data_IF_507982881583
#
_entry.id   IF_507982881583
#
_cell.length_a   1.000
_cell.length_b   1.000
_cell.length_c   1.000
_cell.angle_alpha   90.00
_cell.angle_beta   90.00
_cell.angle_gamma   90.00
#
_symmetry.space_group_name_H-M   'P 1'
#
loop_
_entity.id
_entity.type
_entity.pdbx_description
1 polymer ?
#
# COMPACT_ATOMS: atom_id res chain seq x y z
N UNK A 1 12.92 167.37 109.53
CA UNK A 1 13.14 167.57 108.20
C UNK A 1 13.65 166.15 107.45
N UNK A 2 13.11 165.95 106.28
CA UNK A 2 14.18 164.66 105.26
C UNK A 2 13.42 163.33 105.37
N UNK A 3 13.26 162.73 104.40
CA UNK A 3 12.94 161.03 104.17
C UNK A 3 13.84 160.58 103.19
N UNK A 4 13.70 158.99 103.97
CA UNK A 4 14.30 158.52 102.26
C UNK A 4 14.01 157.05 102.58
N UNK A 5 13.86 155.76 101.81
CA UNK A 5 14.25 154.33 102.18
C UNK A 5 13.26 153.21 102.38
N UNK A 6 12.25 152.97 102.09
CA UNK A 6 12.44 151.42 102.27
C UNK A 6 11.66 150.72 100.92
N UNK A 7 12.47 149.50 100.45
CA UNK A 7 12.06 148.94 98.88
C UNK A 7 11.26 147.85 99.85
N UNK A 8 10.29 147.80 98.98
CA UNK A 8 9.21 146.64 98.86
C UNK A 8 8.97 145.58 99.24
N UNK A 9 9.36 144.44 100.30
CA UNK A 9 9.50 143.60 99.91
C UNK A 9 8.51 142.49 100.15
N UNK A 10 7.29 143.10 99.41
CA UNK A 10 6.17 142.75 99.47
C UNK A 10 6.06 141.99 98.14
N UNK A 11 6.74 142.20 97.21
CA UNK A 11 6.23 141.90 95.58
C UNK A 11 7.10 140.20 95.26
N UNK A 12 8.07 140.41 96.29
CA UNK A 12 9.58 138.64 95.99
C UNK A 12 8.57 138.18 96.78
N UNK A 13 7.60 138.52 97.98
CA UNK A 13 6.95 136.80 98.66
C UNK A 13 6.26 136.85 98.09
N UNK A 14 5.18 137.61 97.51
CA UNK A 14 4.07 136.98 96.37
C UNK A 14 4.79 136.62 95.43
N UNK A 15 5.34 136.22 94.56
CA UNK A 15 5.79 135.29 93.18
C UNK A 15 6.51 134.21 93.84
N UNK A 16 7.07 134.21 94.88
CA UNK A 16 7.22 133.08 95.63
C UNK A 16 6.26 131.89 95.91
N UNK A 17 5.10 132.58 97.13
CA UNK A 17 4.00 131.97 97.41
C UNK A 17 3.36 131.54 95.55
N UNK A 18 3.85 132.33 94.75
CA UNK A 18 2.31 131.76 93.63
C UNK A 18 3.53 130.58 93.10
N UNK A 19 4.83 130.95 92.89
CA UNK A 19 5.49 129.59 92.14
C UNK A 19 4.85 128.18 92.83
N UNK A 20 5.21 128.48 94.50
CA UNK A 20 5.28 127.61 95.14
C UNK A 20 3.86 126.55 95.23
N UNK A 21 2.71 127.29 94.98
CA UNK A 21 1.07 126.75 94.70
C UNK A 21 0.87 126.07 93.14
N UNK A 22 1.95 126.70 92.63
CA UNK A 22 1.83 126.28 90.95
C UNK A 22 2.48 124.81 90.98
N UNK A 23 3.62 125.34 91.53
CA UNK A 23 4.48 123.54 92.08
C UNK A 23 3.79 121.74 92.30
N UNK A 24 3.02 122.78 93.46
CA UNK A 24 2.48 121.83 94.12
C UNK A 24 1.08 121.25 93.27
N UNK A 25 0.71 122.15 92.95
CA UNK A 25 -0.25 121.59 92.06
C UNK A 25 -0.29 120.56 90.68
N UNK A 26 1.09 121.00 90.03
CA UNK A 26 1.62 120.27 88.94
C UNK A 26 2.35 119.01 89.71
N UNK A 27 2.96 118.95 90.88
CA UNK A 27 2.93 117.89 91.53
C UNK A 27 2.18 116.96 91.74
N UNK A 28 0.99 117.41 91.84
CA UNK A 28 -0.34 116.70 92.18
C UNK A 28 -0.98 116.05 90.94
N UNK A 29 -0.20 116.87 89.85
CA UNK A 29 -1.28 116.27 88.63
C UNK A 29 -0.44 115.55 87.86
N UNK A 30 0.95 115.16 88.61
CA UNK A 30 1.83 114.53 87.55
C UNK A 30 2.12 113.58 88.80
N UNK A 31 1.53 113.17 90.08
CA UNK A 31 1.36 112.03 91.20
C UNK A 31 -0.13 111.09 90.41
N UNK A 32 -1.40 112.10 89.96
CA UNK A 32 -2.01 111.33 89.52
C UNK A 32 -2.24 110.75 88.47
N UNK A 33 -1.49 111.23 87.65
CA UNK A 33 -0.99 111.05 86.45
C UNK A 33 0.27 109.52 86.44
N UNK A 34 0.85 109.76 87.49
CA UNK A 34 1.86 108.52 87.75
C UNK A 34 0.87 107.21 88.58
N UNK A 35 0.02 107.50 89.17
CA UNK A 35 -0.88 106.97 89.94
C UNK A 35 -1.51 105.56 88.85
N UNK A 36 -2.06 106.39 87.82
CA UNK A 36 -3.29 106.11 86.51
C UNK A 36 -2.11 105.57 85.56
N UNK A 37 -0.75 106.06 85.75
CA UNK A 37 0.22 104.99 84.79
C UNK A 37 0.61 104.13 85.46
N UNK A 38 1.08 103.68 86.98
CA UNK A 38 0.71 102.90 87.67
C UNK A 38 -0.11 101.37 87.79
N UNK A 39 -1.38 102.31 88.09
CA UNK A 39 -2.40 101.24 87.56
C UNK A 39 -2.76 100.99 86.06
N UNK A 40 -2.77 101.47 84.97
CA UNK A 40 -2.33 100.69 83.64
C UNK A 40 -1.35 99.88 83.98
N UNK A 41 -0.06 99.99 84.13
CA UNK A 41 1.19 99.03 84.06
C UNK A 41 0.55 97.49 84.90
N UNK A 42 -0.04 97.78 86.29
CA UNK A 42 -0.44 96.45 86.52
C UNK A 42 -1.35 95.53 86.21
N UNK A 43 -2.43 96.33 85.40
CA UNK A 43 -3.07 95.74 84.59
C UNK A 43 -2.50 95.30 83.46
N UNK A 44 -1.70 95.68 82.39
CA UNK A 44 -1.35 95.21 81.71
C UNK A 44 0.01 94.09 82.05
N UNK A 45 0.39 94.57 83.07
CA UNK A 45 1.34 93.42 83.55
C UNK A 45 0.17 92.13 84.22
N UNK A 46 -1.11 92.00 84.67
CA UNK A 46 -2.26 90.74 84.94
C UNK A 46 -2.44 90.50 83.44
N UNK A 47 -2.77 91.10 82.10
CA UNK A 47 -2.52 90.55 81.00
C UNK A 47 -1.98 89.68 80.43
N UNK A 48 -0.18 90.40 80.96
CA UNK A 48 0.68 89.49 80.28
C UNK A 48 1.00 88.58 80.79
N UNK A 49 0.57 88.33 81.91
CA UNK A 49 1.32 87.21 83.17
C UNK A 49 -0.27 85.98 82.74
N UNK A 50 -1.31 86.27 82.58
CA UNK A 50 -2.20 85.66 82.10
C UNK A 50 -1.96 84.62 80.94
N UNK A 51 -1.77 85.48 79.86
CA UNK A 51 -1.40 85.32 78.27
C UNK A 51 -0.14 84.17 78.29
N UNK A 52 0.62 84.70 79.17
CA UNK A 52 2.42 83.80 79.33
C UNK A 52 2.17 82.11 79.77
N UNK A 53 0.97 82.17 80.82
CA UNK A 53 0.98 80.84 81.63
C UNK A 53 0.15 80.20 80.28
N UNK A 54 -1.14 80.70 80.05
CA UNK A 54 -1.77 80.01 78.65
C UNK A 54 -0.74 79.42 77.72
N UNK A 55 -0.12 80.10 76.84
CA UNK A 55 0.72 79.72 76.01
C UNK A 55 1.99 79.15 76.50
N UNK A 56 2.68 78.91 78.04
CA UNK A 56 3.36 77.96 78.50
C UNK A 56 2.49 76.38 77.85
N UNK A 57 1.40 76.12 78.93
CA UNK A 57 0.25 75.23 78.91
C UNK A 57 0.08 74.45 77.61
N UNK A 58 0.11 75.53 76.93
CA UNK A 58 -0.18 74.98 74.76
C UNK A 58 1.15 74.71 74.64
N UNK A 59 1.77 74.79 74.57
CA UNK A 59 3.43 74.39 74.45
C UNK A 59 3.79 73.42 75.05
N UNK A 60 3.79 73.00 76.46
CA UNK A 60 3.54 72.00 76.80
C UNK A 60 2.48 70.46 76.45
N UNK A 61 1.36 70.85 76.22
CA UNK A 61 0.47 70.01 75.93
C UNK A 61 1.13 69.07 74.12
N UNK A 62 1.37 70.40 73.21
CA UNK A 62 1.98 70.54 71.79
C UNK A 62 3.32 69.35 72.17
N UNK A 63 4.26 69.49 72.92
CA UNK A 63 5.39 68.75 73.18
C UNK A 63 4.99 67.26 73.68
N UNK A 64 3.81 66.82 74.24
CA UNK A 64 3.54 65.57 74.83
C UNK A 64 2.96 65.22 73.75
N UNK A 65 2.38 65.74 72.92
CA UNK A 65 1.67 65.21 71.55
C UNK A 65 2.42 64.79 70.44
N UNK A 66 3.92 65.54 70.39
CA UNK A 66 4.77 65.32 69.71
C UNK A 66 5.61 64.27 70.12
N UNK A 67 6.20 64.21 71.24
CA UNK A 67 6.19 63.22 71.85
C UNK A 67 5.86 61.44 71.87
N UNK A 68 4.62 61.58 72.22
CA UNK A 68 3.69 60.51 71.70
C UNK A 68 3.71 60.28 70.32
N UNK A 69 3.69 61.09 69.44
CA UNK A 69 3.35 60.42 68.19
C UNK A 69 5.01 60.17 67.90
N UNK A 70 5.81 61.05 67.92
CA UNK A 70 7.38 60.14 67.52
C UNK A 70 7.69 58.76 68.33
N UNK A 71 6.90 58.82 69.37
CA UNK A 71 7.01 57.17 69.73
C UNK A 71 6.25 56.45 69.25
N UNK A 72 5.09 56.75 68.85
CA UNK A 72 3.77 55.71 68.15
C UNK A 72 4.65 55.48 66.27
N UNK A 73 5.36 56.46 65.59
CA UNK A 73 6.19 56.45 64.63
C UNK A 73 7.23 55.31 64.77
N UNK A 74 8.00 55.70 65.93
CA UNK A 74 9.18 54.22 66.07
C UNK A 74 8.44 53.16 66.29
N UNK A 75 6.99 52.72 66.56
CA UNK A 75 6.97 51.28 66.86
C UNK A 75 6.12 51.13 65.36
N UNK A 76 5.42 51.96 64.42
CA UNK A 76 4.91 51.37 63.04
C UNK A 76 6.49 50.98 62.24
N UNK A 77 7.52 52.07 62.63
CA UNK A 77 8.64 51.88 61.82
C UNK A 77 9.64 50.52 62.17
N UNK A 78 9.88 50.29 63.13
CA UNK A 78 10.15 48.77 63.86
C UNK A 78 8.87 47.71 63.63
N UNK A 79 7.71 47.83 63.59
CA UNK A 79 6.39 47.06 63.11
C UNK A 79 7.00 46.68 61.33
N UNK A 80 7.02 47.99 60.45
CA UNK A 80 7.01 47.59 59.21
C UNK A 80 8.92 46.96 58.75
N UNK A 81 9.94 47.04 59.63
CA UNK A 81 11.07 46.57 59.34
C UNK A 81 10.87 44.79 59.61
N UNK A 82 9.94 44.62 60.51
CA UNK A 82 9.70 43.52 61.04
C UNK A 82 9.20 42.54 59.77
N UNK A 83 7.90 43.52 59.88
CA UNK A 83 7.30 42.69 58.49
C UNK A 83 8.06 42.33 57.16
N UNK A 84 8.71 43.01 56.89
CA UNK A 84 9.57 43.31 55.45
C UNK A 84 10.25 42.24 55.94
N UNK A 85 10.59 41.75 56.96
CA UNK A 85 11.47 40.20 56.73
C UNK A 85 10.72 38.67 57.00
N UNK A 86 10.55 37.70 56.15
CA UNK A 86 9.61 36.91 55.66
C UNK A 86 9.19 36.09 56.70
N UNK A 87 10.58 35.70 57.60
CA UNK A 87 10.50 34.80 58.67
C UNK A 87 10.34 35.58 59.96
N UNK A 88 10.57 36.52 59.99
CA UNK A 88 10.32 37.59 60.99
C UNK A 88 8.67 37.61 61.17
N UNK A 89 8.14 38.37 59.83
CA UNK A 89 6.89 38.62 59.71
C UNK A 89 5.82 37.22 59.72
N UNK A 90 6.19 36.29 59.67
CA UNK A 90 5.45 35.06 59.97
C UNK A 90 5.66 34.80 61.61
N UNK A 91 6.35 35.10 62.80
CA UNK A 91 6.53 35.35 63.61
C UNK A 91 5.60 36.63 64.70
N UNK A 92 5.97 37.60 63.97
CA UNK A 92 5.23 38.69 64.55
C UNK A 92 3.54 39.26 64.42
N UNK A 93 2.95 38.13 63.23
CA UNK A 93 1.75 38.13 62.68
C UNK A 93 1.41 36.73 63.03
N UNK A 94 1.83 35.87 64.07
CA UNK A 94 1.30 34.87 65.40
C UNK A 94 1.05 34.00 63.56
N UNK A 95 1.95 34.09 62.04
CA UNK A 95 1.83 32.67 61.22
C UNK A 95 2.61 31.56 61.71
N UNK A 96 1.77 30.36 62.26
CA UNK A 96 3.04 29.14 62.19
C UNK A 96 2.60 28.17 60.99
N UNK A 97 3.62 27.12 60.74
CA UNK A 97 3.41 26.27 59.55
C UNK A 97 3.08 24.84 60.12
N UNK A 98 2.06 24.45 60.24
CA UNK A 98 1.40 23.13 60.87
C UNK A 98 1.59 22.19 59.30
N UNK A 99 2.24 21.18 60.05
CA UNK A 99 2.35 19.82 59.31
C UNK A 99 1.28 19.20 59.12
N UNK A 100 0.92 19.03 57.35
CA UNK A 100 -0.44 18.60 56.89
C UNK A 100 -1.74 19.73 56.31
N UNK A 101 -1.48 20.90 57.12
CA UNK A 101 -2.35 22.09 56.99
C UNK A 101 -1.97 23.23 56.57
N UNK A 102 -0.23 23.56 56.45
CA UNK A 102 -0.25 24.71 56.16
C UNK A 102 0.59 25.86 56.65
N UNK A 103 0.25 27.14 56.25
CA UNK A 103 0.12 28.21 57.16
C UNK A 103 -0.48 28.40 57.91
N UNK A 104 -0.77 28.60 59.31
CA UNK A 104 -2.10 29.06 60.18
C UNK A 104 -1.66 30.58 61.13
N UNK A 105 -2.52 31.26 60.66
CA UNK A 105 -2.77 32.58 61.38
C UNK A 105 -2.50 32.60 63.31
N UNK A 106 -2.71 33.42 63.64
CA UNK A 106 -2.53 33.37 65.41
C UNK A 106 -4.14 32.99 66.03
N UNK A 107 -4.95 32.72 65.21
CA UNK A 107 -6.57 32.53 65.61
C UNK A 107 -6.86 31.26 65.20
N UNK A 108 -5.51 30.06 64.87
CA UNK A 108 -5.69 29.19 64.24
C UNK A 108 -6.45 28.92 62.60
N UNK A 109 -6.65 29.61 62.27
CA UNK A 109 -7.25 29.71 60.70
C UNK A 109 -5.92 29.14 59.89
N UNK A 110 -6.60 28.15 58.26
CA UNK A 110 -5.41 28.11 58.00
C UNK A 110 -5.53 28.43 56.95
N UNK A 111 -4.64 28.87 55.61
CA UNK A 111 -4.18 29.91 54.53
C UNK A 111 -5.25 29.98 53.76
N UNK A 112 -5.95 28.65 53.08
CA UNK A 112 -7.18 28.33 52.82
C UNK A 112 -8.06 29.58 52.84
N UNK A 113 -8.33 29.40 54.35
CA UNK A 113 -9.79 30.06 54.86
C UNK A 113 -9.12 31.69 54.89
N UNK A 114 -7.97 32.25 54.39
CA UNK A 114 -8.15 33.58 54.96
C UNK A 114 -8.64 34.63 53.58
N UNK A 115 -9.03 35.66 53.99
CA UNK A 115 -9.65 36.36 53.13
C UNK A 115 -8.64 37.19 52.36
N UNK A 116 -8.88 37.10 50.42
CA UNK A 116 -8.22 37.56 49.90
C UNK A 116 -8.48 39.23 49.43
N UNK A 117 -9.77 39.83 50.55
CA UNK A 117 -10.15 40.96 50.25
C UNK A 117 -9.61 41.61 51.83
N UNK A 118 -9.34 42.42 51.85
CA UNK A 118 -8.77 43.58 53.08
C UNK A 118 -10.66 44.16 53.63
N UNK A 119 -10.75 43.62 54.74
CA UNK A 119 -12.07 43.37 55.13
C UNK A 119 -11.61 44.72 57.13
N UNK A 120 -11.58 46.10 56.46
CA UNK A 120 -11.43 46.93 57.49
C UNK A 120 -12.01 47.21 58.62
N UNK A 121 -13.32 46.16 59.17
CA UNK A 121 -14.07 45.72 59.96
C UNK A 121 -13.07 46.31 61.65
N UNK A 122 -13.65 46.96 61.85
CA UNK A 122 -13.09 47.28 63.13
C UNK A 122 -12.75 46.10 64.16
N UNK A 123 -12.05 45.34 64.34
CA UNK A 123 -11.66 44.46 65.29
C UNK A 123 -11.45 44.60 66.54
N UNK A 124 -12.87 44.53 67.30
CA UNK A 124 -12.10 45.26 68.94
C UNK A 124 -11.89 43.87 69.40
N UNK A 125 -11.15 43.19 69.04
CA UNK A 125 -10.05 41.43 69.89
C UNK A 125 -9.25 42.44 70.92
N UNK A 126 -9.24 41.41 71.94
CA UNK A 126 -9.14 41.80 73.42
C UNK A 126 -7.50 41.84 73.96
N UNK A 127 -6.85 42.65 73.12
CA UNK A 127 -5.71 43.15 73.50
C UNK A 127 -5.26 44.23 74.51
N UNK A 128 -6.50 44.61 75.20
CA UNK A 128 -6.49 45.67 76.38
C UNK A 128 -5.11 45.83 77.08
N UNK A 129 -4.38 44.29 77.42
CA UNK A 129 -3.71 44.47 78.41
C UNK A 129 -2.15 45.47 78.16
N UNK A 130 -1.69 45.49 77.24
CA UNK A 130 -0.47 46.54 76.43
C UNK A 130 -0.23 47.52 76.85
N UNK A 131 -1.41 48.19 76.32
CA UNK A 131 -1.65 49.35 76.09
C UNK A 131 -2.27 50.42 77.21
N UNK A 132 -2.95 50.19 78.14
CA UNK A 132 -3.48 50.88 79.44
C UNK A 132 -1.93 51.21 80.57
N UNK A 133 -1.04 51.06 80.13
CA UNK A 133 0.29 51.36 80.94
C UNK A 133 0.70 52.51 80.45
N UNK A 134 0.41 53.12 79.42
CA UNK A 134 1.00 54.44 79.42
C UNK A 134 0.18 56.01 79.47
N UNK A 135 -1.34 55.06 79.58
CA UNK A 135 -2.47 56.31 80.16
C UNK A 135 -2.27 56.95 81.75
N UNK A 136 -1.79 56.19 82.62
CA UNK A 136 -1.97 56.02 83.84
C UNK A 136 -0.99 56.84 84.68
N UNK A 137 0.01 58.03 84.16
CA UNK A 137 0.68 58.42 84.96
C UNK A 137 0.96 59.92 84.79
N UNK A 138 -0.27 60.58 84.28
CA UNK A 138 -0.25 62.16 84.78
C UNK A 138 -1.26 62.53 84.96
N UNK A 139 -1.19 63.64 86.06
CA UNK A 139 -2.30 64.25 86.67
C UNK A 139 -2.93 65.44 86.09
N UNK A 140 -4.08 65.85 86.02
CA UNK A 140 -5.19 66.84 85.36
C UNK A 140 -4.66 66.70 84.11
N UNK A 141 -5.44 65.57 83.32
CA UNK A 141 -5.35 65.63 81.94
C UNK A 141 -6.58 66.59 81.42
N UNK A 142 -6.30 67.69 80.44
CA UNK A 142 -6.86 68.51 79.49
C UNK A 142 -7.70 67.24 78.97
N UNK A 143 -8.72 67.38 78.78
CA UNK A 143 -10.03 66.30 77.90
C UNK A 143 -9.26 66.07 76.32
N UNK A 144 -8.60 67.20 75.88
CA UNK A 144 -8.30 67.59 74.55
C UNK A 144 -7.32 66.07 74.17
N UNK A 145 -6.30 66.07 75.15
CA UNK A 145 -5.18 65.37 74.72
C UNK A 145 -5.22 63.94 74.65
N UNK A 146 -5.92 63.17 75.91
CA UNK A 146 -6.59 62.20 75.65
C UNK A 146 -7.14 61.78 74.24
N UNK A 147 -7.98 62.58 74.15
CA UNK A 147 -8.69 62.25 72.70
C UNK A 147 -7.82 62.24 71.53
N UNK A 148 -6.82 63.08 71.47
CA UNK A 148 -5.72 62.66 70.21
C UNK A 148 -5.18 61.56 70.52
N UNK A 149 -4.36 61.41 71.84
CA UNK A 149 -3.69 60.15 72.16
C UNK A 149 -4.57 59.34 71.40
N UNK A 150 -5.73 58.83 72.16
CA UNK A 150 -7.11 57.57 71.63
C UNK A 150 -7.10 57.86 70.26
N UNK A 151 -7.17 59.01 69.12
CA UNK A 151 -7.69 58.74 67.90
C UNK A 151 -5.94 58.57 67.29
N UNK A 152 -4.79 58.92 67.73
CA UNK A 152 -3.27 58.76 66.98
C UNK A 152 -3.25 57.37 67.12
N UNK A 153 -3.50 56.15 68.43
CA UNK A 153 -3.61 54.83 68.80
C UNK A 153 -4.50 54.10 67.77
N UNK A 154 -5.92 54.26 67.44
CA UNK A 154 -6.68 54.01 66.38
C UNK A 154 -6.04 54.14 65.17
N UNK A 155 -5.37 55.10 65.28
CA UNK A 155 -4.59 55.45 63.22
C UNK A 155 -3.49 53.95 63.10
N UNK A 156 -2.59 54.08 64.13
CA UNK A 156 -1.31 53.38 64.53
C UNK A 156 -1.88 51.72 64.61
N UNK A 157 -3.02 51.51 64.98
CA UNK A 157 -3.47 49.83 65.30
C UNK A 157 -4.36 49.86 63.28
N UNK A 158 -4.76 51.02 63.17
CA UNK A 158 -5.68 50.86 61.61
C UNK A 158 -4.07 50.50 60.75
N UNK A 159 -2.94 50.82 60.76
CA UNK A 159 -1.69 50.91 59.88
C UNK A 159 -1.06 49.70 60.19
N UNK A 160 -1.18 48.82 61.05
CA UNK A 160 -0.56 47.80 61.57
C UNK A 160 -1.24 46.56 61.16
N UNK A 161 -2.62 46.72 61.15
CA UNK A 161 -3.67 45.97 60.54
C UNK A 161 -3.89 45.46 59.17
N UNK A 162 -3.61 46.63 58.60
CA UNK A 162 -3.37 47.20 57.10
C UNK A 162 -2.21 45.91 56.75
N UNK A 163 -1.14 46.33 57.23
CA UNK A 163 0.06 45.79 57.03
C UNK A 163 0.05 44.54 57.52
N UNK A 164 -0.58 43.51 58.82
CA UNK A 164 -0.46 42.60 58.44
C UNK A 164 -1.26 41.49 57.57
N UNK A 165 -2.52 42.46 57.01
CA UNK A 165 -3.25 41.85 56.06
C UNK A 165 -2.66 41.61 54.54
N UNK A 166 -1.65 43.01 54.42
CA UNK A 166 -0.58 43.09 53.60
C UNK A 166 -0.11 41.76 53.06
N UNK A 167 0.96 41.91 53.95
CA UNK A 167 1.38 40.57 54.86
C UNK A 167 1.35 39.30 53.97
N UNK A 168 -0.23 38.64 55.01
CA UNK A 168 -0.59 37.70 54.74
C UNK A 168 -1.37 37.21 53.21
N UNK A 169 -1.52 38.46 52.81
CA UNK A 169 -2.16 37.94 50.97
C UNK A 169 -0.47 37.88 50.05
N UNK A 170 0.77 38.73 50.67
CA UNK A 170 1.92 38.21 49.98
C UNK A 170 2.77 36.68 50.02
N UNK A 171 2.07 36.59 51.15
CA UNK A 171 2.46 35.05 51.67
C UNK A 171 1.20 33.86 51.03
N UNK A 172 0.37 34.14 50.90
CA UNK A 172 -0.58 33.40 50.09
C UNK A 172 -0.23 33.58 48.52
N UNK A 173 0.27 34.50 48.06
CA UNK A 173 0.67 34.57 46.74
C UNK A 173 1.90 33.86 46.47
N UNK A 174 3.04 33.92 47.44
CA UNK A 174 3.87 33.19 46.66
C UNK A 174 4.18 31.84 47.01
N UNK A 175 3.22 31.51 48.19
CA UNK A 175 2.93 29.58 48.38
C UNK A 175 1.90 29.49 46.98
N UNK A 176 0.72 30.22 46.55
CA UNK A 176 0.44 29.58 45.12
C UNK A 176 1.31 29.54 44.10
N UNK A 177 2.06 30.71 44.11
CA UNK A 177 3.00 30.57 42.68
C UNK A 177 3.94 29.39 43.27
N UNK A 178 4.26 29.11 44.22
CA UNK A 178 5.19 28.16 44.84
C UNK A 178 4.44 26.79 44.23
N UNK A 179 3.36 26.69 44.58
CA UNK A 179 2.81 24.94 44.13
C UNK A 179 2.80 25.15 42.72
N UNK A 180 1.87 26.14 42.10
CA UNK A 180 2.03 26.44 40.75
C UNK A 180 3.04 25.89 39.67
N UNK A 181 4.44 26.98 39.92
CA UNK A 181 5.80 25.98 40.08
C UNK A 181 5.81 25.19 39.89
N UNK A 182 5.65 24.36 40.84
CA UNK A 182 5.81 22.74 40.87
C UNK A 182 4.79 22.17 39.96
N UNK A 183 3.95 22.10 40.08
CA UNK A 183 3.48 21.71 38.99
C UNK A 183 3.53 21.91 37.74
N UNK A 184 4.06 22.86 37.07
CA UNK A 184 4.60 23.37 35.43
C UNK A 184 5.59 22.37 35.71
N UNK A 185 6.75 22.18 36.61
CA UNK A 185 7.83 20.91 36.35
C UNK A 185 7.24 19.82 36.67
N UNK A 186 6.51 19.38 37.09
CA UNK A 186 6.00 18.05 37.06
C UNK A 186 5.33 17.46 35.41
N UNK A 187 4.63 18.70 35.13
CA UNK A 187 3.71 18.44 33.58
C UNK A 187 4.90 18.67 32.85
N UNK A 188 6.04 19.52 32.68
CA UNK A 188 7.21 19.42 31.89
C UNK A 188 8.29 17.83 31.54
N UNK A 189 7.87 17.27 33.37
CA UNK A 189 8.63 15.81 33.24
C UNK A 189 8.18 14.91 32.22
N UNK A 190 7.15 14.99 32.85
CA UNK A 190 5.11 14.19 31.91
C UNK A 190 5.49 14.23 30.75
N UNK A 191 5.50 15.50 30.22
CA UNK A 191 5.55 15.61 28.72
C UNK A 191 7.02 15.39 27.90
N UNK A 192 7.99 15.49 28.80
CA UNK A 192 9.38 14.89 28.05
C UNK A 192 8.98 13.18 27.97
N UNK A 193 8.78 12.55 29.04
CA UNK A 193 8.46 11.04 28.86
C UNK A 193 7.26 10.85 28.18
N UNK A 194 6.21 11.52 27.47
CA UNK A 194 5.64 11.33 26.57
C UNK A 194 6.55 11.38 25.32
N UNK A 195 6.77 12.55 25.18
CA UNK A 195 7.72 13.06 24.03
C UNK A 195 8.64 11.75 23.43
N UNK A 196 9.52 10.93 24.48
CA UNK A 196 10.19 9.63 24.09
C UNK A 196 9.21 9.03 24.03
N UNK A 197 7.75 8.27 24.57
CA UNK A 197 7.50 7.43 24.00
C UNK A 197 6.69 7.47 22.45
N UNK A 198 6.37 8.81 22.42
CA UNK A 198 6.09 8.83 21.06
C UNK A 198 7.40 8.65 20.11
N UNK A 199 8.23 9.48 20.45
CA UNK A 199 9.34 8.87 19.36
C UNK A 199 9.86 7.53 18.93
N UNK A 200 9.93 6.70 20.40
CA UNK A 200 9.87 4.69 20.09
C UNK A 200 8.92 4.75 19.42
N UNK A 201 7.60 4.90 19.34
CA UNK A 201 6.47 4.84 18.71
C UNK A 201 6.89 4.47 16.99
N UNK A 202 7.31 6.25 17.08
CA UNK A 202 7.68 6.46 15.55
C UNK A 202 8.79 5.81 14.99
N UNK A 203 9.87 5.55 15.71
CA UNK A 203 10.74 4.47 15.15
C UNK A 203 10.57 3.16 14.87
N UNK A 204 9.40 2.56 15.33
CA UNK A 204 8.06 1.17 15.45
C UNK A 204 7.64 1.37 13.96
N UNK A 205 7.12 2.54 13.90
CA UNK A 205 6.31 2.89 13.05
C UNK A 205 7.04 3.01 11.31
N UNK A 206 8.61 3.22 11.32
CA UNK A 206 9.11 3.25 10.57
C UNK A 206 9.70 1.87 10.59
N UNK A 207 10.41 0.90 11.19
CA UNK A 207 10.15 -0.47 10.76
C UNK A 207 9.19 -0.59 10.52
N UNK A 208 8.12 -0.97 10.93
CA UNK A 208 6.86 -1.91 10.02
C UNK A 208 6.56 -1.50 8.96
N UNK A 209 6.83 -0.31 8.46
CA UNK A 209 6.53 0.33 6.87
C UNK A 209 7.89 -0.24 6.58
N UNK A 210 9.04 -0.02 6.66
CA UNK A 210 10.19 -1.15 6.17
C UNK A 210 9.58 -2.56 5.89
N UNK A 211 9.22 -3.30 7.20
CA UNK A 211 9.06 -4.83 6.56
C UNK A 211 7.77 -4.95 5.98
N UNK A 212 6.57 -4.41 5.84
CA UNK A 212 5.95 -4.00 4.90
C UNK A 212 5.94 -4.13 3.12
N UNK A 213 7.06 -2.90 3.23
CA UNK A 213 7.48 -2.59 1.82
C UNK A 213 8.77 -3.80 1.01
N UNK A 214 9.24 -4.85 2.31
CA UNK A 214 10.00 -5.51 2.25
C UNK A 214 8.94 -7.21 1.54
N UNK A 215 7.85 -7.01 2.54
CA UNK A 215 6.72 -8.29 2.22
C UNK A 215 6.00 -8.30 0.77
N UNK A 216 5.97 -6.80 0.65
CA UNK A 216 5.44 -6.37 -0.45
C UNK A 216 6.08 -6.59 -1.85
N UNK A 217 7.64 -6.18 -1.64
CA UNK A 217 8.36 -6.57 -3.39
C UNK A 217 8.50 -8.45 -3.30
N UNK A 218 8.52 -8.85 -2.08
CA UNK A 218 8.41 -10.26 -2.21
C UNK A 218 7.29 -11.28 -2.92
N UNK A 219 5.62 -10.17 -2.43
CA UNK A 219 4.81 -10.53 -3.02
C UNK A 219 5.03 -10.43 -4.56
N UNK A 220 5.31 -9.08 -5.25
CA UNK A 220 5.46 -8.87 -6.44
C UNK A 220 6.35 -9.99 -6.96
N UNK A 221 7.58 -9.86 -6.81
CA UNK A 221 8.28 -10.71 -7.28
C UNK A 221 7.54 -12.34 -7.73
N UNK A 222 7.15 -12.84 -6.82
CA UNK A 222 6.01 -13.70 -6.67
C UNK A 222 4.92 -14.13 -7.18
N UNK A 223 3.96 -12.84 -7.33
CA UNK A 223 2.87 -12.75 -8.61
C UNK A 223 3.85 -12.87 -9.76
N UNK A 224 4.88 -12.01 -10.27
CA UNK A 224 5.23 -11.80 -11.57
C UNK A 224 6.01 -13.52 -11.75
N UNK A 225 6.33 -14.24 -11.30
CA UNK A 225 6.76 -15.81 -11.59
C UNK A 225 5.77 -16.47 -12.12
N UNK A 226 4.32 -16.53 -11.09
CA UNK A 226 3.10 -16.85 -11.54
C UNK A 226 2.34 -16.51 -12.86
N UNK A 227 2.67 -15.07 -13.38
CA UNK A 227 2.49 -14.73 -14.62
C UNK A 227 3.31 -15.36 -15.62
N UNK A 228 4.65 -15.80 -15.33
CA UNK A 228 5.18 -16.12 -16.54
C UNK A 228 4.85 -17.40 -16.64
N UNK A 229 4.64 -18.49 -15.60
CA UNK A 229 4.72 -19.66 -15.61
C UNK A 229 3.40 -20.11 -16.11
N UNK A 230 2.20 -19.16 -16.18
CA UNK A 230 0.97 -19.40 -16.76
C UNK A 230 1.36 -18.67 -18.09
N UNK A 231 1.96 -18.43 -18.56
CA UNK A 231 2.59 -18.12 -20.27
C UNK A 231 3.35 -19.02 -20.54
N UNK A 232 4.02 -19.86 -19.85
CA UNK A 232 4.90 -20.84 -19.96
C UNK A 232 3.60 -22.19 -20.61
N UNK A 233 3.17 -21.82 -19.39
CA UNK A 233 1.76 -22.92 -19.37
C UNK A 233 0.83 -23.05 -20.82
N UNK A 234 0.60 -21.60 -21.13
CA UNK A 234 -0.08 -21.40 -22.25
C UNK A 234 0.98 -22.05 -23.68
N UNK A 235 2.02 -21.56 -23.52
CA UNK A 235 3.30 -21.67 -24.91
C UNK A 235 3.12 -23.32 -25.06
N UNK A 236 3.05 -24.18 -23.93
CA UNK A 236 3.19 -25.48 -24.02
C UNK A 236 2.28 -26.29 -23.99
N UNK A 237 1.02 -25.78 -23.99
CA UNK A 237 -0.83 -26.70 -24.77
C UNK A 237 -0.50 -25.86 -25.62
N UNK A 238 -0.21 -24.68 -26.54
CA UNK A 238 -0.14 -24.24 -27.90
C UNK A 238 0.42 -25.58 -29.07
N UNK A 239 1.91 -25.73 -28.07
CA UNK A 239 3.12 -26.83 -28.81
C UNK A 239 2.05 -28.41 -28.81
N UNK A 240 1.94 -28.60 -27.51
CA UNK A 240 1.00 -29.60 -27.79
C UNK A 240 0.20 -29.67 -28.37
N UNK A 241 -0.61 -28.97 -28.89
CA UNK A 241 -1.89 -29.22 -29.85
C UNK A 241 -1.51 -28.90 -31.18
N UNK A 242 -0.35 -28.97 -31.44
CA UNK A 242 0.38 -28.53 -32.45
C UNK A 242 0.98 -29.87 -32.93
N UNK A 243 1.53 -30.65 -32.16
CA UNK A 243 1.99 -31.82 -31.93
C UNK A 243 1.10 -32.96 -32.04
N UNK A 244 -0.08 -32.80 -31.79
CA UNK A 244 -1.29 -33.49 -32.17
C UNK A 244 -1.84 -33.44 -33.48
N UNK A 245 -2.10 -32.01 -34.09
CA UNK A 245 -2.12 -32.26 -35.25
C UNK A 245 -0.96 -32.66 -36.18
N UNK A 246 0.21 -32.47 -36.14
CA UNK A 246 1.20 -33.56 -37.14
C UNK A 246 0.96 -34.65 -36.78
N UNK A 247 0.65 -35.48 -35.71
CA UNK A 247 0.80 -36.56 -35.65
C UNK A 247 -0.76 -37.05 -35.78
N UNK A 248 -1.61 -36.44 -36.00
CA UNK A 248 -3.04 -36.35 -37.22
C UNK A 248 -2.67 -36.71 -38.59
N UNK A 249 -2.02 -36.08 -38.94
CA UNK A 249 -1.55 -36.15 -39.97
C UNK A 249 -0.89 -37.33 -41.23
N UNK A 250 0.64 -37.54 -39.98
CA UNK A 250 1.32 -38.63 -40.09
C UNK A 250 0.63 -40.25 -39.35
N UNK A 251 -0.33 -39.83 -39.12
CA UNK A 251 -1.20 -41.60 -38.90
C UNK A 251 -2.18 -41.40 -40.03
N UNK A 252 -3.04 -40.39 -40.69
CA UNK A 252 -3.68 -40.28 -41.73
C UNK A 252 -2.38 -40.77 -43.16
N UNK A 253 -1.25 -40.63 -43.30
CA UNK A 253 -0.52 -40.80 -44.50
C UNK A 253 -0.09 -42.12 -44.26
N UNK A 254 0.36 -42.92 -42.96
CA UNK A 254 0.67 -44.02 -42.69
C UNK A 254 -1.03 -45.00 -43.27
N UNK A 255 -1.87 -44.85 -42.84
CA UNK A 255 -3.17 -45.39 -43.39
C UNK A 255 -3.38 -45.27 -45.15
N UNK A 256 -3.15 -44.34 -45.64
CA UNK A 256 -2.59 -44.11 -46.58
C UNK A 256 -1.74 -44.74 -47.67
N UNK A 257 -0.53 -44.76 -47.10
CA UNK A 257 0.43 -45.96 -47.23
C UNK A 257 0.12 -47.51 -47.29
N UNK A 258 -0.67 -47.62 -46.03
CA UNK A 258 -1.13 -48.77 -46.31
C UNK A 258 -2.04 -49.22 -47.04
N UNK A 259 -2.89 -48.72 -47.29
CA UNK A 259 -3.87 -48.93 -48.26
C UNK A 259 -3.00 -49.32 -49.93
N UNK A 260 -1.89 -48.02 -50.35
CA UNK A 260 -1.32 -48.17 -51.39
C UNK A 260 -0.22 -49.85 -51.35
N UNK A 261 0.07 -50.35 -50.35
CA UNK A 261 0.74 -51.43 -49.95
C UNK A 261 -0.11 -52.57 -50.10
N UNK A 262 -1.32 -52.37 -49.86
CA UNK A 262 -2.62 -53.39 -50.20
C UNK A 262 -2.84 -53.86 -51.14
N UNK A 263 -2.99 -52.71 -51.87
CA UNK A 263 -3.23 -52.37 -53.66
C UNK A 263 -1.75 -52.90 -54.41
N UNK A 264 -0.55 -52.66 -53.94
CA UNK A 264 0.53 -53.77 -54.88
C UNK A 264 0.21 -55.00 -54.62
N UNK A 265 0.29 -55.24 -53.49
CA UNK A 265 0.44 -56.99 -53.25
C UNK A 265 -1.00 -57.55 -53.73
N UNK A 266 -2.39 -56.75 -53.91
CA UNK A 266 -3.22 -57.41 -55.22
C UNK A 266 -2.88 -57.33 -56.41
N UNK A 267 -1.64 -56.65 -57.08
CA UNK A 267 -1.37 -56.33 -58.22
C UNK A 267 0.27 -57.39 -58.10
N UNK A 268 0.90 -57.63 -57.48
CA UNK A 268 1.55 -58.68 -57.34
C UNK A 268 0.65 -60.31 -57.23
N UNK A 269 0.01 -60.38 -56.55
CA UNK A 269 -1.10 -61.49 -56.82
C UNK A 269 -1.51 -61.94 -57.89
N UNK A 270 -2.28 -60.96 -58.60
CA UNK A 270 -2.47 -60.42 -60.22
C UNK A 270 -1.78 -61.22 -61.09
N UNK A 271 -0.22 -60.44 -61.07
CA UNK A 271 0.45 -60.69 -62.06
C UNK A 271 1.14 -62.20 -61.88
N UNK A 272 1.54 -62.66 -60.54
CA UNK A 272 1.98 -64.67 -60.06
C UNK A 272 0.85 -64.91 -60.85
N UNK A 273 -0.39 -65.37 -60.78
CA UNK A 273 -1.22 -65.38 -61.29
C UNK A 273 -1.42 -66.06 -62.81
N UNK A 274 -1.20 -64.53 -63.16
CA UNK A 274 -0.64 -64.43 -64.98
C UNK A 274 -0.13 -65.27 -65.60
N UNK A 275 1.17 -65.07 -64.66
CA UNK A 275 2.19 -65.49 -64.88
C UNK A 275 2.45 -67.66 -64.73
N UNK A 276 1.86 -68.10 -63.99
CA UNK A 276 1.02 -69.04 -64.12
C UNK A 276 0.27 -69.60 -65.49
N UNK A 277 -0.45 -69.02 -65.37
CA UNK A 277 -0.68 -68.98 -66.75
C UNK A 277 -0.31 -68.98 -68.06
N UNK A 278 0.73 -68.17 -68.49
CA UNK A 278 1.80 -67.52 -69.23
C UNK A 278 2.41 -69.56 -69.05
N UNK A 279 3.06 -70.17 -68.16
CA UNK A 279 3.93 -71.11 -67.81
C UNK A 279 3.14 -72.35 -68.31
N UNK A 280 1.80 -72.54 -68.43
CA UNK A 280 0.69 -73.31 -69.03
C UNK A 280 0.38 -73.48 -70.42
N UNK A 281 0.59 -72.12 -70.38
CA UNK A 281 0.29 -71.77 -72.66
C UNK A 281 1.80 -72.47 -73.07
N UNK A 282 2.86 -72.19 -72.07
CA UNK A 282 4.46 -72.56 -73.00
C UNK A 282 4.25 -74.19 -72.98
N UNK A 283 3.82 -74.78 -71.47
CA UNK A 283 3.53 -76.40 -72.04
C UNK A 283 2.71 -76.88 -72.89
N UNK A 284 1.73 -76.12 -73.37
CA UNK A 284 1.01 -76.48 -74.33
C UNK A 284 1.29 -76.33 -75.94
N UNK A 285 2.35 -75.22 -75.97
CA UNK A 285 3.07 -74.38 -77.17
C UNK A 285 4.28 -76.03 -77.43
N UNK A 286 4.70 -76.41 -76.21
CA UNK A 286 6.14 -77.49 -76.29
C UNK A 286 5.22 -78.01 -76.43
N UNK A 287 4.25 -79.42 -76.30
CA UNK A 287 3.59 -80.66 -76.50
C UNK A 287 2.91 -80.22 -78.16
N UNK A 288 2.43 -79.29 -78.50
CA UNK A 288 1.96 -78.68 -79.77
C UNK A 288 3.03 -78.69 -80.94
N UNK A 289 4.33 -77.88 -80.50
CA UNK A 289 5.80 -78.21 -81.12
C UNK A 289 6.35 -79.63 -80.95
N UNK A 290 6.17 -80.38 -80.35
CA UNK A 290 6.66 -81.94 -80.21
C UNK A 290 5.77 -82.61 -81.05
N UNK A 291 4.03 -82.49 -81.15
CA UNK A 291 3.41 -83.46 -81.86
C UNK A 291 3.45 -82.51 -83.27
N UNK A 292 3.77 -81.65 -83.97
CA UNK A 292 4.07 -80.99 -85.09
C UNK A 292 5.16 -81.54 -85.70
N UNK A 293 6.74 -81.84 -84.75
CA UNK A 293 7.87 -82.41 -85.03
C UNK A 293 7.23 -84.16 -85.46
N UNK A 294 6.47 -84.92 -84.80
CA UNK A 294 6.39 -85.89 -84.86
C UNK A 294 5.61 -86.00 -86.02
N UNK A 295 4.14 -85.34 -86.46
CA UNK A 295 3.41 -85.40 -87.73
C UNK A 295 4.24 -85.30 -88.74
N UNK A 296 4.93 -83.91 -88.67
CA UNK A 296 6.04 -83.87 -89.91
C UNK A 296 6.91 -85.06 -90.65
N UNK A 297 7.15 -85.94 -89.22
CA UNK A 297 7.84 -86.99 -89.65
C UNK A 297 7.18 -88.36 -90.15
N UNK A 298 6.15 -88.39 -89.33
CA UNK A 298 5.33 -89.82 -89.95
C UNK A 298 4.73 -89.34 -91.57
N UNK A 299 4.41 -87.97 -91.84
CA UNK A 299 4.34 -87.79 -93.00
C UNK A 299 5.73 -88.01 -94.14
N UNK A 300 6.87 -87.11 -93.85
CA UNK A 300 7.96 -87.81 -94.73
C UNK A 300 7.87 -89.20 -94.47
N UNK A 301 7.75 -89.86 -93.55
CA UNK A 301 8.02 -91.66 -93.66
C UNK A 301 6.95 -92.39 -94.77
N UNK A 302 5.77 -91.62 -94.72
CA UNK A 302 4.44 -91.43 -95.68
C UNK A 302 4.84 -91.48 -97.25
N UNK A 303 5.60 -89.95 -97.17
CA UNK A 303 6.27 -89.28 -98.66
C UNK A 303 7.11 -90.70 -98.99
N UNK A 304 7.65 -90.96 -98.35
CA UNK A 304 8.89 -92.27 -98.65
C UNK A 304 8.08 -93.64 -99.57
N UNK A 305 6.87 -93.87 -98.68
CA UNK A 305 6.72 -95.07 -98.68
C UNK A 305 5.59 -95.13 -100.12
N UNK A 306 5.11 -94.06 -100.09
CA UNK A 306 4.36 -93.41 -101.34
C UNK A 306 5.27 -93.64 -102.58
N UNK A 307 6.58 -92.98 -102.63
CA UNK A 307 7.36 -93.16 -103.51
C UNK A 307 8.07 -94.41 -104.13
N UNK A 308 8.12 -95.27 -103.14
CA UNK A 308 8.21 -96.25 -103.16
C UNK A 308 6.95 -97.27 -103.81
N UNK A 309 5.91 -97.20 -103.62
CA UNK A 309 4.87 -97.66 -103.88
C UNK A 309 4.70 -97.30 -105.63
N UNK A 310 5.27 -95.91 -105.65
CA UNK A 310 5.15 -95.51 -107.41
C UNK A 310 6.00 -95.65 -107.81
N UNK A 311 7.31 -96.63 -107.60
CA UNK A 311 8.66 -97.11 -108.49
C UNK A 311 8.01 -98.33 -108.87
N UNK A 312 7.65 -99.30 -107.73
CA UNK A 312 6.81 -100.66 -107.44
C UNK A 312 6.06 -100.63 -108.72
N UNK A 313 4.62 -99.95 -108.66
CA UNK A 313 4.04 -99.36 -110.16
C UNK A 313 4.31 -99.39 -111.00
N UNK A 314 5.35 -98.52 -111.30
CA UNK A 314 6.03 -98.08 -112.65
C UNK A 314 7.11 -99.32 -112.98
N UNK A 315 7.19 -100.02 -112.22
CA UNK A 315 8.07 -101.46 -112.71
C UNK A 315 7.09 -102.75 -113.08
N UNK A 316 5.84 -102.65 -112.54
CA UNK A 316 4.44 -103.75 -112.95
C UNK A 316 3.55 -103.49 -114.27
N UNK A 317 3.77 -101.99 -114.12
CA UNK A 317 3.77 -100.80 -115.66
C UNK A 317 4.13 -101.57 -117.00
N UNK A 318 5.32 -101.40 -116.54
CA UNK A 318 6.47 -101.93 -117.72
C UNK A 318 6.58 -103.38 -118.00
N UNK A 319 6.51 -103.98 -116.83
CA UNK A 319 6.31 -105.69 -116.81
C UNK A 319 5.15 -105.81 -117.23
N UNK A 320 3.59 -105.08 -117.54
CA UNK A 320 2.30 -105.23 -117.88
C UNK A 320 2.71 -104.73 -119.54
N UNK A 321 3.34 -103.84 -119.80
CA UNK A 321 3.47 -103.40 -121.64
C UNK A 321 4.58 -104.44 -121.95
N UNK A 322 5.88 -105.20 -121.47
CA UNK A 322 6.36 -106.39 -121.94
C UNK A 322 5.57 -107.92 -122.13
N UNK A 323 4.15 -107.87 -121.01
CA UNK A 323 3.08 -108.60 -121.60
C UNK A 323 2.48 -108.87 -122.52
N UNK A 324 2.05 -107.45 -122.76
CA UNK A 324 1.49 -107.10 -124.07
C UNK A 324 1.51 -107.01 -125.08
N UNK A 325 3.05 -106.87 -125.01
CA UNK A 325 3.98 -106.76 -126.00
C UNK A 325 4.26 -108.45 -126.16
N UNK A 326 4.41 -108.92 -126.00
CA UNK A 326 4.86 -110.24 -125.96
C UNK A 326 2.94 -111.52 -126.38
N UNK A 327 1.87 -110.75 -125.64
CA UNK A 327 0.58 -110.93 -126.13
C UNK A 327 0.15 -110.40 -128.12
N UNK A 328 1.02 -109.25 -127.88
CA UNK A 328 0.30 -108.97 -129.61
C UNK A 328 1.17 -109.38 -130.72
N UNK A 329 2.45 -109.86 -130.28
CA UNK A 329 3.50 -110.91 -130.79
C UNK A 329 2.78 -112.30 -131.02
N UNK A 330 2.60 -112.65 -129.67
CA UNK A 330 1.52 -113.91 -129.94
C UNK A 330 0.52 -113.85 -130.81
N UNK A 331 -0.69 -112.70 -130.81
CA UNK A 331 -1.42 -112.82 -131.18
C UNK A 331 -1.13 -112.48 -132.91
N UNK A 332 0.13 -112.06 -133.38
CA UNK A 332 0.53 -111.33 -134.77
C UNK A 332 0.83 -113.33 -135.27
N UNK A 333 1.45 -113.94 -134.32
CA UNK A 333 1.70 -115.34 -134.79
C UNK A 333 0.49 -116.33 -135.24
N UNK A 334 -0.57 -115.92 -134.16
CA UNK A 334 -1.60 -116.52 -134.69
C UNK A 334 -2.61 -116.51 -136.16
N UNK A 335 -2.08 -114.84 -136.07
CA UNK A 335 -2.49 -114.74 -137.82
C UNK A 335 -1.77 -114.68 -138.83
N UNK A 336 -0.35 -115.20 -138.73
CA UNK A 336 0.62 -115.45 -139.72
C UNK A 336 0.10 -117.40 -139.84
N UNK A 337 -0.12 -118.16 -138.80
CA UNK A 337 -0.34 -119.42 -138.89
C UNK A 337 -1.85 -119.49 -139.91
N UNK A 338 -2.92 -118.63 -139.91
CA UNK A 338 -4.15 -118.58 -139.84
C UNK A 338 -4.36 -117.76 -141.50
N UNK A 339 -4.21 -118.19 -142.65
CA UNK A 339 -4.20 -117.52 -144.42
C UNK A 339 -5.46 -116.84 -144.01
N UNK A 340 -4.96 -115.55 -145.02
CA UNK A 340 -5.40 -114.45 -145.63
C UNK A 340 -6.71 -113.76 -145.77
N UNK A 341 -7.27 -114.99 -145.72
CA UNK A 341 -9.43 -115.00 -146.19
C UNK A 341 -9.89 -115.86 -145.18
N UNK A 342 -9.65 -115.82 -144.03
CA UNK A 342 -10.45 -116.20 -143.17
C UNK A 342 -10.71 -115.49 -141.49
N UNK A 343 -9.35 -114.69 -141.95
CA UNK A 343 -9.54 -113.08 -140.34
C UNK A 343 -10.84 -112.02 -140.57
N UNK A 344 -11.05 -112.16 -141.92
CA UNK A 344 -11.90 -111.17 -142.51
C UNK A 344 -13.09 -110.91 -141.97
N UNK A 345 -13.45 -113.09 -141.74
CA UNK A 345 -14.72 -113.36 -141.20
C UNK A 345 -15.25 -113.45 -139.88
N UNK A 346 -14.07 -113.06 -138.99
CA UNK A 346 -14.07 -113.53 -137.20
C UNK A 346 -14.14 -111.85 -137.05
N UNK A 347 -13.39 -111.22 -138.03
CA UNK A 347 -13.36 -109.39 -137.29
C UNK A 347 -15.20 -108.62 -137.08
N UNK A 348 -16.47 -109.62 -137.82
CA UNK A 348 -17.80 -109.07 -137.22
C UNK A 348 -18.38 -109.55 -135.94
N UNK A 349 -17.42 -110.29 -135.17
CA UNK A 349 -18.14 -110.68 -134.08
C UNK A 349 -17.25 -110.40 -132.82
N UNK A 350 -16.57 -109.72 -133.27
CA UNK A 350 -15.48 -108.69 -132.21
C UNK A 350 -16.07 -107.51 -131.51
N UNK A 351 -17.08 -107.06 -132.68
CA UNK A 351 -17.69 -105.93 -131.89
C UNK A 351 -18.94 -105.85 -131.09
N UNK A 352 -19.28 -107.42 -130.59
CA UNK A 352 -20.30 -107.14 -129.37
C UNK A 352 -19.34 -107.48 -128.15
N UNK A 353 -18.30 -108.24 -128.06
CA UNK A 353 -17.68 -108.21 -126.97
C UNK A 353 -16.74 -106.91 -126.36
N UNK A 354 -16.77 -106.01 -127.50
CA UNK A 354 -16.07 -104.64 -127.42
C UNK A 354 -16.48 -103.60 -126.41
N UNK A 355 -18.24 -103.58 -127.23
CA UNK A 355 -19.32 -103.11 -125.66
C UNK A 355 -19.38 -103.65 -124.67
N UNK A 356 -19.13 -104.82 -124.58
CA UNK A 356 -19.19 -105.33 -122.78
C UNK A 356 -18.40 -105.31 -122.11
N UNK A 357 -16.58 -105.31 -122.79
CA UNK A 357 -15.66 -104.99 -121.67
C UNK A 357 -15.80 -103.17 -121.82
N UNK A 358 -16.37 -102.05 -122.30
CA UNK A 358 -16.77 -101.20 -121.86
C UNK A 358 -17.53 -100.93 -121.17
N UNK A 359 -18.50 -101.61 -120.97
CA UNK A 359 -19.27 -101.78 -119.53
C UNK A 359 -18.96 -101.98 -118.62
N UNK A 360 -18.03 -102.71 -118.59
CA UNK A 360 -17.41 -103.39 -117.36
C UNK A 360 -16.19 -102.66 -117.01
N UNK A 361 -15.57 -102.19 -118.21
CA UNK A 361 -14.45 -100.79 -117.31
C UNK A 361 -15.53 -99.13 -116.84
N UNK A 362 -16.37 -99.58 -117.17
CA UNK A 362 -17.53 -97.72 -116.71
C UNK A 362 -17.76 -98.71 -115.34
N UNK A 363 -18.06 -99.56 -115.06
CA UNK A 363 -18.57 -100.44 -114.06
C UNK A 363 -17.28 -100.54 -112.76
N UNK A 364 -15.96 -100.62 -113.70
CA UNK A 364 -14.90 -100.63 -112.36
C UNK A 364 -14.13 -99.15 -111.60
N UNK A 365 -14.61 -98.12 -112.94
CA UNK A 365 -14.39 -97.03 -112.61
C UNK A 365 -15.26 -96.59 -111.80
N UNK A 366 -16.66 -96.74 -111.65
CA UNK A 366 -17.49 -96.43 -110.49
C UNK A 366 -17.12 -97.20 -109.54
N UNK A 367 -17.00 -98.35 -109.42
CA UNK A 367 -16.52 -99.10 -108.11
C UNK A 367 -15.24 -98.27 -107.65
N UNK A 368 -14.68 -98.22 -108.24
CA UNK A 368 -13.62 -97.44 -107.82
C UNK A 368 -13.29 -95.56 -107.38
N UNK A 369 -14.60 -94.88 -107.72
CA UNK A 369 -15.12 -93.81 -107.68
C UNK A 369 -15.89 -93.89 -106.15
N UNK A 370 -16.91 -95.10 -105.89
CA UNK A 370 -17.26 -95.65 -104.60
C UNK A 370 -16.71 -96.27 -104.03
N UNK A 371 -15.14 -96.29 -103.92
CA UNK A 371 -14.31 -97.06 -102.81
C UNK A 371 -13.79 -95.57 -102.16
N UNK A 372 -12.94 -94.72 -103.08
CA UNK A 372 -12.65 -93.44 -102.62
C UNK A 372 -13.87 -92.41 -102.05
N UNK A 373 -14.39 -92.46 -102.24
CA UNK A 373 -15.58 -91.82 -101.64
C UNK A 373 -15.92 -92.75 -100.41
N UNK A 374 -16.29 -93.73 -99.95
CA UNK A 374 -16.21 -94.63 -99.12
C UNK A 374 -15.13 -94.51 -97.78
N UNK A 375 -13.86 -94.26 -98.33
CA UNK A 375 -12.87 -93.47 -97.69
C UNK A 375 -12.49 -92.60 -96.96
N UNK A 376 -13.39 -91.87 -97.58
CA UNK A 376 -13.13 -89.81 -97.45
C UNK A 376 -14.40 -89.95 -96.15
N UNK A 377 -15.50 -90.51 -96.70
CA UNK A 377 -16.72 -90.49 -95.66
C UNK A 377 -16.43 -91.01 -94.28
N UNK A 378 -15.83 -91.95 -94.02
CA UNK A 378 -15.79 -92.85 -92.65
C UNK A 378 -14.72 -92.01 -91.70
N UNK A 379 -14.01 -91.31 -91.96
CA UNK A 379 -13.54 -90.02 -91.08
C UNK A 379 -14.09 -88.63 -90.56
N UNK A 380 -14.80 -89.17 -89.88
CA UNK A 380 -14.38 -88.58 -88.35
C UNK A 380 -14.99 -89.57 -87.03
N UNK A 381 -14.69 -90.03 -86.60
CA UNK A 381 -14.39 -90.15 -84.64
C UNK A 381 -12.87 -90.88 -84.10
N UNK A 382 -12.62 -90.62 -83.48
CA UNK A 382 -11.65 -90.75 -82.31
C UNK A 382 -10.30 -90.21 -82.90
N UNK A 383 -10.15 -89.64 -81.30
CA UNK A 383 -8.88 -88.57 -80.72
C UNK A 383 -8.47 -87.41 -81.21
#
# INVERSE_FOLDING_TARGET
MAAENDVDLSTLKFQLSQTHELWKQEMEQSQSRVDILQAKLMEVKACLQGSEEDTKQELEVLWRRVKTTATLLTYLKSKARIMAIPHLAHSSCGIERLEGAGFVDKNGTPLAGWSKNIDLSPYNGPEEEAWVGISRQHGSLDAKDAAYTGEMLKSVQMVTDVMEALVKRVIIAESETAIEKDKVTSGQEEIKKKSVQIENMSLKLEEMEHFALGTNSILNEMRQRVEDLVEETSRQRQRAAENEQELCRVKRDFESLKSYVSSLITVRETLLSSEKQFQTIERLFERLVAKTTQLEGEKMQKEVEVQKLMEENVKLSALLDKKEAQLLAMNEQCKVIMGKDSWERMALDQSCLRASLSTLQKALKLISSDLVLFYWCRAPLLN
#
